data_IF_496503133716
#
_entry.id   IF_496503133716
#
_cell.length_a   1.000
_cell.length_b   1.000
_cell.length_c   1.000
_cell.angle_alpha   90.00
_cell.angle_beta   90.00
_cell.angle_gamma   90.00
#
_symmetry.space_group_name_H-M   'P 1'
#
loop_
_entity.id
_entity.type
_entity.pdbx_description
1 polymer ?
#
# COMPACT_ATOMS: atom_id res chain seq x y z
N UNK A 1 -13.15 -49.42 -23.80
CA UNK A 1 -12.57 -48.36 -24.38
C UNK A 1 -11.98 -47.26 -23.26
N UNK A 2 -10.46 -47.74 -22.96
CA UNK A 2 -9.42 -47.28 -22.44
C UNK A 2 -9.11 -45.71 -22.91
N UNK A 3 -9.35 -44.78 -21.78
CA UNK A 3 -8.50 -43.66 -21.80
C UNK A 3 -7.44 -43.55 -21.81
N UNK A 4 -6.06 -43.55 -23.06
CA UNK A 4 -4.77 -42.50 -22.92
C UNK A 4 -4.79 -41.79 -22.43
N UNK A 5 -3.73 -41.10 -21.07
CA UNK A 5 -3.46 -40.24 -20.56
C UNK A 5 -2.27 -39.31 -21.63
N UNK A 6 -2.40 -38.17 -21.65
CA UNK A 6 -1.09 -37.43 -22.65
C UNK A 6 -0.27 -37.75 -21.69
N UNK A 7 0.61 -37.91 -22.09
CA UNK A 7 2.32 -38.27 -21.45
C UNK A 7 3.04 -37.34 -21.67
N UNK A 8 2.74 -36.00 -21.29
CA UNK A 8 4.02 -35.17 -20.95
C UNK A 8 5.52 -35.01 -21.26
N UNK A 9 5.54 -35.54 -22.73
CA UNK A 9 7.17 -35.36 -23.29
C UNK A 9 7.90 -34.57 -22.72
N UNK A 10 9.34 -34.66 -22.21
CA UNK A 10 9.98 -33.85 -21.81
C UNK A 10 10.60 -32.80 -22.85
N UNK A 11 9.98 -32.37 -23.85
CA UNK A 11 9.93 -31.19 -24.46
C UNK A 11 8.84 -29.62 -23.47
N UNK A 12 7.62 -30.55 -23.40
CA UNK A 12 6.52 -30.01 -22.71
C UNK A 12 7.32 -29.33 -21.48
N UNK A 13 8.07 -30.01 -20.57
CA UNK A 13 8.75 -29.39 -19.72
C UNK A 13 9.52 -28.56 -19.49
N UNK A 14 10.32 -28.12 -20.80
CA UNK A 14 11.21 -27.25 -21.09
C UNK A 14 10.36 -26.12 -21.49
N UNK A 15 9.63 -26.11 -22.35
CA UNK A 15 8.70 -25.08 -22.54
C UNK A 15 8.19 -24.20 -21.50
N UNK A 16 7.29 -25.35 -20.33
CA UNK A 16 7.19 -24.41 -19.27
C UNK A 16 7.73 -23.91 -18.46
N UNK A 17 9.31 -24.55 -18.56
CA UNK A 17 10.32 -24.06 -17.81
C UNK A 17 11.06 -22.68 -18.61
N UNK A 18 10.56 -22.67 -19.61
CA UNK A 18 11.15 -21.13 -20.21
C UNK A 18 9.90 -20.25 -20.13
N UNK A 19 8.77 -20.47 -19.99
CA UNK A 19 7.76 -19.53 -19.84
C UNK A 19 7.41 -19.40 -18.48
N UNK A 20 8.03 -20.13 -17.78
CA UNK A 20 7.96 -19.40 -16.30
C UNK A 20 9.31 -19.05 -15.62
N UNK A 21 10.32 -19.13 -16.61
CA UNK A 21 11.45 -18.48 -16.08
C UNK A 21 12.00 -16.79 -16.80
N UNK A 22 10.89 -16.72 -17.43
CA UNK A 22 11.17 -15.19 -18.47
C UNK A 22 10.21 -14.42 -17.52
N UNK A 23 9.48 -14.55 -16.66
CA UNK A 23 8.47 -13.55 -15.76
C UNK A 23 9.38 -13.78 -14.38
N UNK A 24 10.05 -15.15 -13.83
CA UNK A 24 11.03 -15.52 -12.66
C UNK A 24 12.27 -13.90 -13.16
N UNK A 25 13.20 -14.00 -14.24
CA UNK A 25 14.31 -13.35 -14.45
C UNK A 25 14.02 -12.01 -14.42
N UNK A 26 12.46 -11.36 -15.18
CA UNK A 26 11.92 -10.27 -14.96
C UNK A 26 11.99 -9.72 -13.95
N UNK A 27 11.34 -10.87 -12.71
CA UNK A 27 10.90 -10.33 -11.28
C UNK A 27 12.29 -10.04 -10.42
N UNK A 28 13.12 -10.82 -10.61
CA UNK A 28 14.75 -11.21 -9.92
C UNK A 28 15.33 -10.21 -10.32
N UNK A 29 15.54 -9.05 -11.93
CA UNK A 29 16.41 -8.22 -12.09
C UNK A 29 15.31 -7.04 -11.99
N UNK A 30 14.23 -6.35 -12.10
CA UNK A 30 13.92 -5.37 -11.62
C UNK A 30 13.19 -5.21 -10.17
N UNK A 31 12.51 -6.39 -9.59
CA UNK A 31 11.98 -5.90 -8.07
C UNK A 31 13.24 -6.59 -7.01
N UNK A 32 13.92 -7.92 -7.15
CA UNK A 32 14.70 -8.58 -6.41
C UNK A 32 15.80 -7.69 -5.91
N UNK A 33 16.70 -7.47 -7.68
CA UNK A 33 17.74 -7.08 -7.39
C UNK A 33 18.01 -5.69 -6.93
N UNK A 34 16.83 -4.23 -7.61
CA UNK A 34 16.91 -3.60 -6.57
C UNK A 34 16.59 -3.33 -5.10
N UNK A 35 15.87 -4.32 -4.85
CA UNK A 35 15.33 -4.25 -3.07
C UNK A 35 16.82 -5.00 -2.10
N UNK A 36 17.50 -6.17 -2.88
CA UNK A 36 18.49 -6.43 -2.14
C UNK A 36 19.87 -5.33 -2.04
N UNK A 37 19.85 -4.66 -3.23
CA UNK A 37 20.63 -3.54 -3.16
C UNK A 37 20.67 -2.36 -2.17
N UNK A 38 19.59 -1.92 -2.49
CA UNK A 38 18.93 -1.17 -1.35
C UNK A 38 18.97 -1.44 0.29
N UNK A 39 19.04 -2.99 0.63
CA UNK A 39 18.95 -3.64 1.89
C UNK A 39 20.52 -3.98 2.15
N UNK A 40 21.55 -3.92 0.79
CA UNK A 40 23.25 -3.80 1.03
C UNK A 40 23.89 -2.47 1.51
N UNK A 41 23.26 -1.31 0.54
CA UNK A 41 23.67 0.40 0.61
C UNK A 41 23.20 0.14 2.31
N UNK A 42 22.26 -0.02 2.51
CA UNK A 42 21.55 0.29 3.97
C UNK A 42 22.67 -0.20 5.52
N UNK A 43 22.77 -1.34 5.00
CA UNK A 43 23.61 -2.03 5.79
C UNK A 43 24.97 -1.39 5.60
N UNK A 44 25.94 -1.27 4.29
CA UNK A 44 26.95 -1.04 4.85
C UNK A 44 27.67 0.45 4.26
N UNK A 45 26.71 1.34 4.38
CA UNK A 45 26.94 2.36 3.49
C UNK A 45 27.54 2.30 2.34
N UNK A 46 27.81 1.59 1.22
CA UNK A 46 28.79 1.50 0.13
C UNK A 46 27.95 0.95 -0.74
N UNK A 47 27.91 2.25 -1.92
CA UNK A 47 27.05 2.14 -3.18
C UNK A 47 28.52 1.16 -4.30
N UNK A 48 28.68 0.31 -4.71
CA UNK A 48 29.61 -0.36 -5.55
C UNK A 48 31.15 -0.07 -5.19
N UNK A 49 31.34 -0.24 -4.15
CA UNK A 49 32.07 -0.04 -3.65
C UNK A 49 32.99 1.20 -3.67
N UNK A 50 32.23 2.20 -3.55
CA UNK A 50 32.52 3.56 -3.33
C UNK A 50 31.85 4.03 -1.73
N UNK A 51 32.70 3.95 -1.02
CA UNK A 51 32.15 4.28 0.68
C UNK A 51 31.26 5.84 0.28
N UNK A 52 30.22 6.02 0.65
CA UNK A 52 29.24 7.07 0.44
C UNK A 52 29.60 8.33 1.64
N UNK A 53 30.94 8.59 1.46
CA UNK A 53 31.64 9.15 2.81
C UNK A 53 31.46 8.72 3.86
N UNK A 54 32.39 9.13 5.06
CA UNK A 54 32.76 9.06 6.16
C UNK A 54 31.28 9.50 7.14
N UNK A 55 30.62 9.73 6.39
CA UNK A 55 29.10 10.34 7.07
C UNK A 55 27.92 9.74 6.36
N UNK A 56 27.98 9.28 5.28
CA UNK A 56 26.76 7.97 5.64
C UNK A 56 26.19 7.41 6.58
N UNK A 57 25.14 7.61 7.40
CA UNK A 57 24.95 7.09 8.50
C UNK A 57 24.23 5.53 7.80
N UNK A 58 25.45 4.57 8.49
CA UNK A 58 24.72 2.82 7.94
C UNK A 58 23.53 2.86 9.19
N UNK A 59 22.72 1.42 8.33
CA UNK A 59 21.86 1.47 9.36
C UNK A 59 22.12 1.47 10.72
N UNK A 60 23.05 1.10 11.30
CA UNK A 60 23.02 1.15 12.69
C UNK A 60 22.51 2.70 13.54
N UNK A 61 23.38 3.53 12.86
CA UNK A 61 23.19 5.05 13.33
C UNK A 61 21.67 5.51 12.92
N UNK A 62 21.47 5.42 12.20
CA UNK A 62 19.66 5.64 11.88
C UNK A 62 18.74 5.07 13.18
N UNK A 63 18.78 3.72 13.41
CA UNK A 63 18.29 2.91 14.72
C UNK A 63 18.51 3.34 15.84
N UNK A 64 19.68 4.12 16.14
CA UNK A 64 20.43 4.69 17.03
C UNK A 64 19.30 6.02 17.75
N UNK A 65 19.21 6.73 16.32
CA UNK A 65 18.29 8.17 16.48
C UNK A 65 16.72 8.13 16.81
N UNK A 66 16.72 8.51 17.84
CA UNK A 66 14.99 8.79 18.90
C UNK A 66 14.17 9.21 17.68
N UNK A 67 14.16 10.34 16.44
CA UNK A 67 13.22 10.49 15.87
C UNK A 67 13.08 9.24 14.74
N UNK A 68 14.02 8.05 14.35
CA UNK A 68 13.57 6.83 13.95
C UNK A 68 12.19 6.22 14.33
N UNK A 69 12.53 5.67 15.87
CA UNK A 69 11.57 5.31 16.54
C UNK A 69 10.22 6.15 16.82
N UNK A 70 10.13 7.62 16.98
CA UNK A 70 9.33 8.72 17.14
C UNK A 70 8.38 8.36 15.75
N UNK A 71 9.30 8.45 14.52
CA UNK A 71 8.07 8.25 13.15
C UNK A 71 7.93 7.13 13.29
N UNK A 72 8.39 5.79 13.04
CA UNK A 72 7.49 4.50 13.49
C UNK A 72 6.69 4.26 14.19
N UNK A 73 7.00 4.65 15.27
CA UNK A 73 5.47 4.57 16.23
C UNK A 73 4.26 5.42 16.01
N UNK A 74 4.62 6.72 15.08
CA UNK A 74 3.61 7.41 14.46
C UNK A 74 2.78 6.48 13.62
N UNK A 75 3.73 6.39 12.52
CA UNK A 75 3.27 5.42 11.18
C UNK A 75 2.66 3.92 11.40
N UNK A 76 3.10 3.45 12.54
CA UNK A 76 2.02 1.91 12.95
C UNK A 76 1.00 2.61 13.90
N UNK A 77 0.45 3.59 14.29
CA UNK A 77 -0.49 3.89 15.35
C UNK A 77 -1.46 4.51 14.06
N UNK A 78 -1.25 5.45 13.40
CA UNK A 78 -1.60 5.64 12.30
C UNK A 78 -2.39 4.46 11.24
N UNK A 79 -1.36 3.39 10.64
CA UNK A 79 -1.80 2.47 9.87
C UNK A 79 -3.01 1.96 11.22
N UNK A 80 -2.67 1.14 11.96
CA UNK A 80 -3.60 1.12 13.26
C UNK A 80 -4.93 1.69 13.09
N UNK A 81 -4.91 2.81 13.30
CA UNK A 81 -6.06 3.98 13.32
C UNK A 81 -6.96 3.44 12.43
N UNK A 82 -6.31 3.54 11.30
CA UNK A 82 -7.13 3.54 10.41
C UNK A 82 -7.32 2.30 9.77
N UNK A 83 -6.94 1.33 9.89
CA UNK A 83 -7.33 -0.10 9.55
C UNK A 83 -8.57 -0.51 10.05
N UNK A 84 -8.58 -0.02 11.26
CA UNK A 84 -9.92 -0.40 12.79
C UNK A 84 -10.72 0.51 12.24
N UNK A 85 -9.98 1.97 11.88
CA UNK A 85 -11.44 2.44 11.28
C UNK A 85 -12.35 2.20 10.17
N UNK A 86 -11.60 1.82 9.19
CA UNK A 86 -11.64 0.92 8.28
C UNK A 86 -12.71 -0.30 8.30
N UNK A 87 -12.20 -1.05 9.10
CA UNK A 87 -13.28 -2.50 9.26
C UNK A 87 -14.33 -1.96 10.02
N UNK A 88 -14.46 -0.65 11.04
CA UNK A 88 -15.41 -0.72 11.62
C UNK A 88 -16.17 0.12 10.34
N UNK A 89 -15.96 0.93 9.42
CA UNK A 89 -17.00 1.29 8.63
C UNK A 89 -17.37 0.44 7.30
N UNK A 90 -16.85 -0.23 7.13
CA UNK A 90 -15.94 -0.82 5.76
C UNK A 90 -17.25 -2.11 5.71
N UNK A 91 -17.27 -2.96 6.75
CA UNK A 91 -18.03 -4.22 6.92
C UNK A 91 -19.31 -4.05 7.02
N UNK A 92 -19.85 -3.04 7.98
CA UNK A 92 -21.05 -2.16 8.03
C UNK A 92 -21.76 -2.11 6.41
N UNK A 93 -20.87 -1.64 5.76
CA UNK A 93 -21.34 -0.92 4.85
C UNK A 93 -21.59 -2.11 3.76
N UNK A 94 -20.57 -2.94 4.00
CA UNK A 94 -20.44 -4.32 2.83
C UNK A 94 -21.91 -4.61 3.13
N UNK A 95 -22.28 -4.86 4.26
CA UNK A 95 -23.51 -5.81 5.17
C UNK A 95 -24.67 -5.31 4.34
N UNK A 96 -24.88 -4.08 4.07
CA UNK A 96 -25.57 -2.82 3.24
C UNK A 96 -25.47 -3.16 2.22
N UNK A 97 -24.27 -2.74 1.41
CA UNK A 97 -24.23 -2.49 -0.07
C UNK A 97 -24.61 -4.17 -0.49
N UNK A 98 -24.53 -5.35 0.22
CA UNK A 98 -24.20 -6.83 -0.40
C UNK A 98 -25.20 -7.63 0.08
N UNK A 99 -25.44 -7.45 1.29
CA UNK A 99 -26.77 -8.33 2.15
C UNK A 99 -28.73 -7.48 1.86
N UNK A 100 -28.35 -6.44 1.63
CA UNK A 100 -29.71 -5.63 1.66
C UNK A 100 -30.19 -5.18 -0.02
N UNK A 101 -31.34 -5.43 0.00
CA UNK A 101 -32.04 -4.96 -1.16
C UNK A 101 -32.91 -3.06 -0.94
N UNK A 102 -32.38 -2.34 -1.84
CA UNK A 102 -33.16 -1.72 -1.60
C UNK A 102 -32.96 -0.75 -2.84
N UNK A 103 -33.62 0.18 -3.42
CA UNK A 103 -33.32 1.15 -4.64
C UNK A 103 -32.17 2.28 -4.50
N UNK A 104 -31.39 1.84 -5.26
CA UNK A 104 -29.99 3.03 -5.51
C UNK A 104 -29.17 2.01 -4.99
N UNK A 105 -28.86 0.85 -4.51
CA UNK A 105 -27.24 0.04 -4.24
C UNK A 105 -26.39 0.14 -5.23
N UNK A 106 -26.97 0.34 -6.62
CA UNK A 106 -25.97 -0.11 -7.93
C UNK A 106 -25.09 1.56 -7.85
N UNK A 107 -25.91 2.75 -7.41
CA UNK A 107 -25.40 3.63 -7.50
C UNK A 107 -23.89 4.16 -5.99
N UNK A 108 -25.06 3.69 -5.46
CA UNK A 108 -23.94 3.41 -4.10
C UNK A 108 -22.91 2.37 -4.06
N UNK A 109 -22.85 1.92 -4.82
CA UNK A 109 -21.50 0.58 -5.07
C UNK A 109 -20.48 1.14 -5.80
N UNK A 110 -20.90 1.84 -6.55
CA UNK A 110 -20.22 2.74 -7.38
C UNK A 110 -19.81 3.87 -6.93
N UNK A 111 -20.27 4.33 -5.90
CA UNK A 111 -19.44 5.64 -5.37
C UNK A 111 -18.58 5.30 -4.24
N UNK A 112 -18.98 3.82 -3.26
CA UNK A 112 -17.94 3.48 -2.70
C UNK A 112 -16.89 3.11 -3.50
N UNK A 113 -16.57 2.75 -4.90
CA UNK A 113 -15.20 2.13 -5.57
C UNK A 113 -14.54 3.87 -5.94
N UNK A 114 -14.86 4.88 -5.49
CA UNK A 114 -14.40 6.03 -6.24
C UNK A 114 -13.12 6.47 -5.39
N UNK A 115 -13.07 6.62 -4.31
CA UNK A 115 -11.88 6.67 -3.42
C UNK A 115 -10.67 5.29 -3.99
N UNK A 116 -11.05 4.12 -4.14
CA UNK A 116 -9.74 3.57 -4.70
C UNK A 116 -9.27 3.53 -5.95
N UNK A 117 -10.31 4.56 -6.95
CA UNK A 117 -9.78 4.79 -8.06
C UNK A 117 -9.09 6.52 -8.05
N UNK A 118 -8.82 7.31 -6.98
CA UNK A 118 -8.74 8.35 -7.27
C UNK A 118 -7.21 8.29 -6.68
N UNK A 119 -6.24 9.02 -7.37
CA UNK A 119 -4.78 8.69 -6.88
C UNK A 119 -4.55 9.13 -5.45
N UNK A 120 -3.59 9.12 -4.76
CA UNK A 120 -3.23 9.43 -3.48
C UNK A 120 -3.20 11.23 -3.32
N UNK A 121 -2.41 11.48 -4.13
CA UNK A 121 -2.16 12.78 -3.94
C UNK A 121 -3.66 13.72 -4.34
N UNK A 122 -4.50 13.27 -4.73
CA UNK A 122 -6.14 13.50 -5.13
C UNK A 122 -6.77 14.28 -3.98
N UNK A 123 -6.89 12.73 -2.90
CA UNK A 123 -7.15 12.52 -1.46
C UNK A 123 -6.71 13.34 -0.86
N UNK A 124 -5.40 13.60 -0.93
CA UNK A 124 -4.77 14.69 -0.32
C UNK A 124 -4.77 16.22 -0.02
N UNK A 125 -5.30 16.53 -1.54
CA UNK A 125 -5.46 17.55 -1.91
C UNK A 125 -7.17 17.91 -1.03
N UNK A 126 -8.05 16.62 -1.45
CA UNK A 126 -9.47 16.81 -1.39
C UNK A 126 -9.55 17.30 0.50
N UNK A 127 -8.72 16.67 0.99
CA UNK A 127 -8.85 16.55 3.00
C UNK A 127 -8.39 18.60 2.99
N UNK A 128 -7.06 18.46 2.42
CA UNK A 128 -6.79 19.82 2.51
C UNK A 128 -7.45 20.96 1.94
N UNK A 129 -8.79 20.88 0.88
CA UNK A 129 -9.39 21.82 0.67
C UNK A 129 -10.37 21.82 1.70
N UNK A 130 -10.65 20.51 2.48
CA UNK A 130 -12.21 20.30 3.03
C UNK A 130 -11.77 20.71 4.95
N UNK A 131 -10.08 20.22 5.16
CA UNK A 131 -10.10 20.63 7.10
C UNK A 131 -8.88 21.83 6.88
N UNK A 132 -8.27 22.57 5.53
CA UNK A 132 -7.39 23.84 5.55
C UNK A 132 -8.23 25.02 5.70
N UNK A 133 -6.79 26.11 6.38
CA UNK A 133 -7.14 27.52 6.39
C UNK A 133 -8.03 27.79 5.33
N UNK A 134 -9.74 28.16 6.12
CA UNK A 134 -10.74 29.07 5.05
C UNK A 134 -11.51 28.01 4.44
N UNK A 135 -11.40 26.67 4.37
CA UNK A 135 -12.06 25.27 4.13
C UNK A 135 -13.02 25.69 4.84
N UNK A 136 -14.11 24.59 4.30
CA UNK A 136 -15.95 24.86 5.03
C UNK A 136 -15.46 24.17 6.47
N UNK A 137 -14.51 23.03 6.58
CA UNK A 137 -14.19 22.57 7.90
C UNK A 137 -12.88 22.79 8.97
N UNK A 138 -12.19 24.31 8.24
CA UNK A 138 -11.37 24.43 8.29
C UNK A 138 -11.23 25.27 10.25
N UNK A 139 -12.04 25.85 10.70
CA UNK A 139 -12.57 25.64 11.76
C UNK A 139 -12.22 24.64 12.61
N UNK A 140 -12.24 23.32 12.65
CA UNK A 140 -11.57 22.32 13.34
C UNK A 140 -9.83 22.55 13.47
N UNK A 141 -9.45 23.45 12.56
CA UNK A 141 -7.83 23.24 12.79
C UNK A 141 -7.33 21.71 12.65
N UNK A 142 -7.63 21.04 12.18
CA UNK A 142 -7.30 19.25 12.03
C UNK A 142 -6.92 19.16 10.49
N UNK A 143 -6.73 20.37 10.13
CA UNK A 143 -5.86 20.22 8.30
C UNK A 143 -4.28 19.75 8.83
N UNK A 144 -3.61 18.80 8.25
CA UNK A 144 -2.35 17.63 8.80
C UNK A 144 -2.31 17.03 9.86
N UNK A 145 -3.27 17.00 10.72
CA UNK A 145 -3.36 16.69 11.75
C UNK A 145 -3.30 14.68 11.72
N UNK A 146 -3.21 14.37 12.64
CA UNK A 146 -3.21 12.91 13.05
C UNK A 146 -4.27 12.44 13.08
N UNK A 147 -5.50 13.14 13.12
CA UNK A 147 -6.48 13.05 12.98
C UNK A 147 -7.09 12.36 11.98
N UNK A 148 -7.29 13.57 10.96
CA UNK A 148 -7.05 14.03 9.07
C UNK A 148 -6.62 13.03 8.36
N UNK A 149 -4.96 12.26 8.66
CA UNK A 149 -4.29 11.80 7.82
C UNK A 149 -5.44 10.18 8.41
N UNK A 150 -5.91 10.00 9.53
CA UNK A 150 -6.17 8.84 9.52
C UNK A 150 -7.87 8.47 8.82
N UNK A 151 -8.75 9.51 8.84
CA UNK A 151 -9.65 9.39 8.19
C UNK A 151 -9.08 9.81 6.99
N UNK A 152 -8.47 10.19 6.14
CA UNK A 152 -7.74 10.50 4.72
C UNK A 152 -7.78 8.28 4.56
N UNK A 153 -6.75 7.68 5.56
CA UNK A 153 -6.74 6.56 5.52
C UNK A 153 -7.87 5.40 5.32
N UNK A 154 -8.51 5.80 6.17
CA UNK A 154 -9.64 5.07 6.62
C UNK A 154 -10.78 5.09 4.84
N UNK A 155 -10.77 6.89 4.63
CA UNK A 155 -11.67 6.84 3.28
C UNK A 155 -10.77 6.45 2.21
N UNK A 156 -9.72 5.72 1.99
CA UNK A 156 -9.10 4.89 0.68
C UNK A 156 -9.32 3.32 0.87
N UNK A 157 -8.77 2.93 2.52
CA UNK A 157 -8.75 1.82 2.87
C UNK A 157 -10.57 1.08 3.00
N UNK A 158 -11.56 1.99 3.15
CA UNK A 158 -12.72 1.63 2.99
C UNK A 158 -13.29 0.75 2.14
N UNK A 159 -12.95 1.56 0.75
CA UNK A 159 -12.94 0.95 -0.34
C UNK A 159 -13.05 -0.68 -0.30
N UNK A 160 -11.61 -1.21 -0.23
CA UNK A 160 -11.06 -2.84 -0.06
C UNK A 160 -12.15 -3.24 0.90
N UNK A 161 -12.47 -2.77 2.02
CA UNK A 161 -13.43 -3.40 2.76
C UNK A 161 -15.11 -3.43 2.37
N UNK A 162 -15.46 -2.46 2.20
CA UNK A 162 -17.08 -2.64 1.52
C UNK A 162 -17.06 -3.28 0.58
#
# INVERSE_FOLDING_TARGET
MTTAAPRSGLLGRVTWGLAAALPVAFLALFFVWPVVSLIWVGVTGSLNGNELGSDAPGMLSVLQEPRTWRVISQTLAQAVSGTVLSLVLGVPAAFVLYRLEFRGRNLLRGLATVPFVLPTVVVGVAFTALLGEGAPLGWLGADQSFVAIVLALAFFNVTVVA
#
